data_IF_707113941960
#
_entry.id   IF_707113941960
#
_cell.length_a   1.000
_cell.length_b   1.000
_cell.length_c   1.000
_cell.angle_alpha   90.00
_cell.angle_beta   90.00
_cell.angle_gamma   90.00
#
_symmetry.space_group_name_H-M   'P 1'
#
loop_
_entity.id
_entity.type
_entity.pdbx_description
1 polymer ?
#
# COMPACT_ATOMS: atom_id res chain seq x y z
N UNK A 1 -35.79 10.39 20.01
CA UNK A 1 -35.62 12.11 19.92
C UNK A 1 -37.06 12.39 20.98
N UNK A 2 -36.92 12.46 21.66
CA UNK A 2 -37.67 13.74 22.50
C UNK A 2 -37.48 14.91 22.53
N UNK A 3 -38.11 15.82 22.05
CA UNK A 3 -38.26 16.88 21.60
C UNK A 3 -38.79 18.26 22.86
N UNK A 4 -38.12 18.54 23.23
CA UNK A 4 -38.40 19.78 24.33
C UNK A 4 -38.41 21.24 23.62
N UNK A 5 -39.86 21.88 24.15
CA UNK A 5 -39.75 23.14 23.61
C UNK A 5 -39.38 24.51 24.33
N UNK A 6 -38.57 25.57 23.90
CA UNK A 6 -37.98 26.49 24.94
C UNK A 6 -39.61 27.26 25.52
N UNK A 7 -38.78 27.73 26.31
CA UNK A 7 -39.48 28.53 27.94
C UNK A 7 -39.22 30.08 26.96
N UNK A 8 -40.92 30.75 27.34
CA UNK A 8 -41.09 32.23 26.39
C UNK A 8 -40.23 33.28 27.26
N UNK A 9 -38.75 33.15 27.84
CA UNK A 9 -37.98 34.13 27.80
C UNK A 9 -36.63 33.86 27.92
N UNK A 10 -36.44 32.23 27.08
CA UNK A 10 -35.07 31.93 26.87
C UNK A 10 -34.34 32.50 25.64
N UNK A 11 -33.02 32.89 25.40
CA UNK A 11 -32.80 33.46 23.69
C UNK A 11 -32.55 32.03 22.81
N UNK A 12 -33.12 31.76 21.77
CA UNK A 12 -32.86 30.48 21.14
C UNK A 12 -31.26 30.37 21.06
N UNK A 13 -30.89 29.14 21.19
CA UNK A 13 -29.37 28.68 21.34
C UNK A 13 -29.51 28.59 20.30
N UNK A 14 -27.71 28.39 19.54
CA UNK A 14 -27.23 28.19 18.24
C UNK A 14 -27.45 26.67 17.97
N UNK A 15 -28.11 26.29 16.48
CA UNK A 15 -27.61 25.29 15.73
C UNK A 15 -26.47 25.01 15.34
N UNK A 16 -25.82 24.10 15.61
CA UNK A 16 -24.06 23.62 15.13
C UNK A 16 -24.66 22.48 13.82
N UNK A 17 -24.44 22.48 12.67
CA UNK A 17 -24.55 21.30 11.60
C UNK A 17 -23.07 21.09 10.97
N UNK A 18 -22.67 19.65 11.85
CA UNK A 18 -21.23 19.23 11.12
C UNK A 18 -21.69 18.53 10.04
N UNK A 19 -21.11 18.73 8.80
CA UNK A 19 -20.95 17.85 7.35
C UNK A 19 -20.17 16.88 7.63
N UNK A 20 -20.33 15.66 7.68
CA UNK A 20 -19.15 14.60 7.69
C UNK A 20 -19.55 13.69 6.31
N UNK A 21 -18.16 13.49 5.46
CA UNK A 21 -17.93 12.69 4.40
C UNK A 21 -18.21 11.63 4.51
N UNK A 22 -19.11 10.94 3.72
CA UNK A 22 -19.31 9.38 3.75
C UNK A 22 -17.84 8.57 2.70
N UNK A 23 -17.25 7.78 2.94
CA UNK A 23 -16.56 6.85 2.14
C UNK A 23 -17.50 6.62 0.85
N UNK A 24 -17.05 6.79 -0.11
CA UNK A 24 -17.39 6.40 -1.50
C UNK A 24 -16.85 5.36 -2.13
N UNK A 25 -17.10 4.28 -2.75
CA UNK A 25 -16.36 3.17 -3.20
C UNK A 25 -15.30 3.23 -4.35
N UNK A 26 -15.71 4.76 -5.26
CA UNK A 26 -14.71 5.08 -6.36
C UNK A 26 -13.85 5.61 -6.13
N UNK A 27 -14.42 6.82 -5.27
CA UNK A 27 -14.05 8.13 -5.07
C UNK A 27 -13.22 8.37 -4.14
N UNK A 28 -12.21 8.88 -3.63
CA UNK A 28 -11.77 9.73 -2.45
C UNK A 28 -11.84 11.19 -2.92
N UNK A 29 -12.33 11.89 -2.27
CA UNK A 29 -12.23 13.37 -2.29
C UNK A 29 -10.82 13.76 -1.26
N UNK A 30 -9.97 14.75 -2.14
CA UNK A 30 -8.81 15.53 -1.54
C UNK A 30 -9.27 16.98 -1.71
N UNK A 31 -9.52 17.44 -0.77
CA UNK A 31 -9.94 19.05 -0.85
C UNK A 31 -11.20 19.33 -2.06
N UNK A 32 -10.64 19.85 -3.08
CA UNK A 32 -11.52 20.46 -4.50
C UNK A 32 -11.51 19.26 -5.59
N UNK A 33 -10.05 18.29 -5.35
CA UNK A 33 -9.74 17.36 -6.00
C UNK A 33 -10.19 16.04 -5.49
N UNK A 34 -10.45 15.01 -6.45
CA UNK A 34 -10.95 14.07 -6.70
C UNK A 34 -10.13 12.73 -7.52
N UNK A 35 -10.03 11.48 -6.36
CA UNK A 35 -9.04 10.55 -6.66
C UNK A 35 -9.70 9.65 -7.01
N UNK A 36 -9.03 8.44 -8.27
CA UNK A 36 -9.55 7.20 -8.00
C UNK A 36 -8.55 6.53 -8.74
N UNK A 37 -8.69 4.96 -8.34
CA UNK A 37 -7.62 4.05 -8.86
C UNK A 37 -8.31 3.37 -10.33
N UNK A 38 -8.01 3.27 -11.10
CA UNK A 38 -8.14 2.69 -12.56
C UNK A 38 -6.98 1.06 -12.82
N UNK A 39 -7.46 0.13 -12.76
CA UNK A 39 -6.53 -0.80 -13.33
C UNK A 39 -6.73 -1.12 -14.32
N UNK A 40 -5.29 -1.03 -15.16
CA UNK A 40 -5.31 -1.42 -16.66
C UNK A 40 -4.40 -2.76 -16.92
N UNK A 41 -4.30 -3.41 -18.30
CA UNK A 41 -3.43 -4.32 -18.49
C UNK A 41 -2.39 -3.89 -19.00
N UNK A 42 -1.20 -4.83 -18.82
CA UNK A 42 0.47 -4.52 -19.35
C UNK A 42 0.03 -3.97 -20.80
N UNK A 43 -0.85 -4.79 -21.64
CA UNK A 43 -1.03 -3.70 -22.92
C UNK A 43 -1.38 -2.97 -23.17
N UNK A 44 -2.71 -2.68 -22.48
CA UNK A 44 -3.24 -1.22 -22.28
C UNK A 44 -2.00 -0.22 -22.01
N UNK A 45 -1.32 -0.37 -21.24
CA UNK A 45 -0.01 0.55 -20.88
C UNK A 45 0.79 0.76 -21.69
N UNK A 46 1.15 -0.29 -22.15
CA UNK A 46 1.95 0.37 -23.35
C UNK A 46 1.51 0.87 -24.39
N UNK A 47 0.61 -0.15 -25.25
CA UNK A 47 -0.43 0.39 -26.27
C UNK A 47 -1.47 1.34 -26.45
N UNK A 48 -2.04 1.61 -25.33
CA UNK A 48 -2.89 2.65 -24.65
C UNK A 48 -4.06 2.25 -25.06
N UNK A 49 -5.44 3.09 -24.72
CA UNK A 49 -6.48 2.43 -25.05
C UNK A 49 -7.57 3.40 -24.73
N UNK A 50 -8.84 3.40 -24.05
CA UNK A 50 -9.77 3.97 -24.20
C UNK A 50 -10.84 3.09 -23.47
N UNK A 51 -10.98 3.55 -22.48
CA UNK A 51 -11.97 3.71 -20.89
C UNK A 51 -12.83 4.72 -20.50
N UNK A 52 -14.12 4.10 -20.39
CA UNK A 52 -15.24 5.09 -19.79
C UNK A 52 -15.19 5.01 -18.27
N UNK A 53 -15.44 6.06 -17.77
CA UNK A 53 -15.54 6.17 -16.00
C UNK A 53 -16.54 6.73 -15.97
N UNK A 54 -17.38 6.43 -15.42
CA UNK A 54 -18.77 6.78 -14.42
C UNK A 54 -18.46 7.54 -13.50
N UNK A 55 -18.83 8.84 -13.30
CA UNK A 55 -18.51 10.22 -12.69
C UNK A 55 -19.46 10.19 -11.31
N UNK A 56 -19.55 11.68 -10.73
CA UNK A 56 -20.17 11.58 -9.44
C UNK A 56 -21.44 12.45 -9.91
N UNK A 57 -21.62 12.43 -10.97
CA UNK A 57 -22.35 13.27 -11.49
C UNK A 57 -23.46 12.33 -12.45
N UNK A 58 -23.16 11.15 -12.69
CA UNK A 58 -23.74 9.80 -13.75
C UNK A 58 -22.92 10.15 -15.15
N UNK A 59 -22.46 11.23 -15.26
CA UNK A 59 -21.84 11.54 -16.73
C UNK A 59 -20.51 10.08 -16.86
N UNK A 60 -20.47 9.85 -18.34
CA UNK A 60 -19.71 8.92 -18.54
C UNK A 60 -18.70 9.73 -19.47
N UNK A 61 -17.62 9.78 -18.60
CA UNK A 61 -16.21 10.20 -19.51
C UNK A 61 -15.11 9.28 -20.03
N UNK A 62 -15.18 9.33 -21.21
CA UNK A 62 -14.33 8.88 -22.22
C UNK A 62 -12.77 9.15 -22.04
N UNK A 63 -12.42 8.68 -21.78
CA UNK A 63 -10.69 8.90 -21.43
C UNK A 63 -9.82 8.01 -22.37
N UNK A 64 -8.85 8.54 -23.32
CA UNK A 64 -8.16 8.00 -24.58
C UNK A 64 -6.84 8.44 -23.84
N UNK A 65 -6.02 7.20 -23.89
CA UNK A 65 -4.34 7.56 -23.84
C UNK A 65 -4.04 6.92 -25.21
N UNK A 66 -3.15 7.59 -25.95
CA UNK A 66 -2.20 7.13 -27.11
C UNK A 66 -1.22 5.76 -27.06
N UNK A 67 -1.53 4.97 -27.94
CA UNK A 67 -0.46 4.29 -28.37
C UNK A 67 1.33 4.54 -28.04
N UNK A 68 1.72 3.93 -27.60
CA UNK A 68 3.39 4.48 -27.66
C UNK A 68 3.85 5.21 -26.42
N UNK A 69 2.56 6.26 -25.61
CA UNK A 69 3.15 6.54 -24.49
C UNK A 69 2.57 5.77 -23.35
N UNK A 70 3.95 5.70 -22.73
CA UNK A 70 3.90 4.31 -21.35
C UNK A 70 3.37 5.18 -20.12
N UNK A 71 2.22 4.12 -19.80
CA UNK A 71 2.02 4.47 -18.09
C UNK A 71 2.40 3.03 -17.26
N UNK A 72 3.20 4.20 -16.29
CA UNK A 72 3.92 3.45 -15.17
C UNK A 72 3.25 2.69 -14.33
N UNK A 73 3.23 1.71 -13.72
CA UNK A 73 2.73 1.26 -12.00
C UNK A 73 2.76 2.22 -11.14
N UNK A 74 1.68 2.54 -11.09
CA UNK A 74 1.48 3.96 -10.15
C UNK A 74 1.33 4.91 -10.41
N UNK A 75 1.40 5.32 -11.69
CA UNK A 75 1.69 6.52 -12.07
C UNK A 75 0.03 7.26 -12.16
N UNK A 76 0.22 8.88 -12.22
CA UNK A 76 -0.90 9.46 -11.83
C UNK A 76 -1.37 10.78 -12.90
N UNK A 77 -2.33 10.54 -13.17
CA UNK A 77 -2.77 11.63 -14.63
C UNK A 77 -3.99 12.06 -14.23
N UNK A 78 -4.34 13.91 -14.66
CA UNK A 78 -5.59 14.40 -14.31
C UNK A 78 -6.07 14.50 -15.38
N UNK A 79 -7.60 15.10 -14.92
CA UNK A 79 -8.32 15.60 -15.88
C UNK A 79 -8.75 16.71 -15.22
N UNK A 80 -8.62 17.77 -16.03
CA UNK A 80 -9.16 19.39 -14.81
C UNK A 80 -10.20 19.72 -15.56
N UNK A 81 -11.20 19.74 -14.52
CA UNK A 81 -12.47 20.42 -14.36
C UNK A 81 -13.49 19.44 -14.28
N UNK A 82 -12.62 17.91 -13.66
CA UNK A 82 -13.76 17.30 -13.52
C UNK A 82 -13.70 16.72 -11.75
N UNK A 83 -12.99 17.03 -10.99
CA UNK A 83 -13.23 17.24 -9.36
C UNK A 83 -14.08 18.37 -8.95
N UNK A 84 -13.91 18.18 -7.42
CA UNK A 84 -15.23 18.82 -6.53
C UNK A 84 -15.28 20.25 -7.11
N UNK A 85 -16.99 21.17 -6.93
CA UNK A 85 -16.90 22.49 -7.14
C UNK A 85 -15.96 23.10 -6.14
N UNK A 86 -16.22 24.68 -6.81
CA UNK A 86 -15.27 25.53 -5.59
C UNK A 86 -16.34 26.06 -4.91
N UNK A 87 -15.78 26.05 -3.43
CA UNK A 87 -16.58 26.94 -2.61
C UNK A 87 -16.80 28.38 -3.16
N UNK A 88 -18.16 28.62 -3.39
CA UNK A 88 -18.72 29.88 -3.69
C UNK A 88 -18.11 30.60 -5.23
N UNK A 89 -17.56 29.55 -5.77
CA UNK A 89 -17.45 29.39 -7.17
C UNK A 89 -18.00 28.34 -7.65
N UNK A 90 -19.53 27.55 -7.99
CA UNK A 90 -19.50 26.21 -8.65
C UNK A 90 -19.29 25.83 -9.73
N UNK A 91 -19.01 27.11 -10.43
CA UNK A 91 -18.79 26.99 -12.20
C UNK A 91 -17.53 26.25 -12.73
N UNK A 92 -16.86 26.68 -11.24
CA UNK A 92 -15.03 26.08 -11.15
C UNK A 92 -14.87 24.73 -10.65
N UNK A 93 -14.20 23.68 -11.50
CA UNK A 93 -14.14 22.54 -10.55
C UNK A 93 -12.75 21.98 -10.41
N UNK A 94 -12.47 21.52 -9.67
CA UNK A 94 -10.94 21.00 -9.27
C UNK A 94 -10.22 20.13 -10.26
N UNK A 95 -9.44 18.88 -10.10
CA UNK A 95 -9.35 17.86 -11.09
C UNK A 95 -9.74 16.64 -10.21
N UNK A 96 -9.91 15.75 -11.19
CA UNK A 96 -10.07 14.10 -11.04
C UNK A 96 -8.63 13.62 -11.56
N UNK A 97 -8.10 12.95 -10.48
CA UNK A 97 -6.65 12.47 -10.95
C UNK A 97 -6.83 11.09 -10.72
N UNK A 98 -6.61 10.34 -11.55
CA UNK A 98 -6.39 9.06 -11.82
C UNK A 98 -5.34 7.87 -11.41
N UNK A 99 -5.02 7.53 -10.68
CA UNK A 99 -3.94 6.24 -10.25
C UNK A 99 -3.94 5.31 -11.21
N UNK A 100 -3.41 4.79 -11.76
CA UNK A 100 -3.06 3.87 -12.19
C UNK A 100 -2.44 2.57 -11.97
N UNK A 101 -3.14 0.93 -11.84
CA UNK A 101 -2.79 0.14 -11.33
C UNK A 101 -2.80 -0.80 -12.44
N UNK A 102 -1.09 -1.20 -12.77
CA UNK A 102 -1.07 -2.39 -13.50
C UNK A 102 -0.92 -3.81 -13.55
N UNK A 103 -1.77 -4.67 -14.06
CA UNK A 103 -1.82 -6.06 -14.04
C UNK A 103 -0.68 -6.51 -15.17
N UNK A 104 0.28 -7.12 -14.76
CA UNK A 104 0.80 -7.90 -15.52
C UNK A 104 0.10 -9.22 -16.24
N UNK A 105 0.63 -10.31 -17.04
CA UNK A 105 0.16 -10.89 -16.79
C UNK A 105 0.48 -12.40 -16.01
N UNK A 106 0.05 -13.29 -16.46
CA UNK A 106 0.32 -14.60 -15.58
C UNK A 106 1.79 -15.21 -15.66
N UNK A 107 2.57 -15.96 -15.00
CA UNK A 107 3.82 -16.55 -15.29
C UNK A 107 3.03 -17.58 -16.55
N UNK A 108 3.96 -17.79 -17.35
CA UNK A 108 3.97 -18.37 -18.36
C UNK A 108 3.11 -18.53 -19.40
N UNK A 109 1.94 -17.37 -19.63
CA UNK A 109 1.31 -16.28 -20.51
C UNK A 109 1.47 -17.02 -22.08
N UNK A 110 2.72 -17.26 -22.25
CA UNK A 110 3.12 -17.94 -23.92
C UNK A 110 3.87 -18.61 -24.40
N UNK A 111 4.01 -19.09 -24.98
CA UNK A 111 5.18 -19.83 -25.29
C UNK A 111 6.91 -19.49 -25.59
N UNK A 112 8.05 -19.64 -25.65
CA UNK A 112 9.06 -19.41 -25.93
C UNK A 112 9.23 -18.65 -27.17
N UNK A 113 8.74 -18.91 -28.66
CA UNK A 113 8.56 -18.48 -29.45
C UNK A 113 8.30 -16.40 -29.63
N UNK A 114 7.20 -16.69 -28.80
CA UNK A 114 6.13 -15.42 -28.73
C UNK A 114 7.24 -14.96 -27.82
N UNK A 115 7.61 -15.22 -26.64
CA UNK A 115 8.42 -14.50 -26.25
C UNK A 115 9.39 -14.09 -26.31
N UNK A 116 10.42 -14.27 -27.22
CA UNK A 116 11.30 -13.91 -28.16
C UNK A 116 11.23 -13.18 -29.06
N UNK A 117 9.90 -12.86 -29.76
CA UNK A 117 9.30 -12.24 -30.54
C UNK A 117 9.08 -10.63 -29.66
N UNK A 118 8.69 -11.14 -28.30
CA UNK A 118 8.25 -9.46 -27.20
C UNK A 118 9.78 -9.10 -27.43
N UNK A 119 10.63 -9.67 -26.73
CA UNK A 119 11.93 -9.19 -26.34
C UNK A 119 12.46 -8.51 -27.24
N UNK A 120 12.35 -8.90 -28.49
CA UNK A 120 12.72 -7.89 -29.69
C UNK A 120 11.92 -6.86 -30.27
N UNK A 121 11.04 -6.19 -29.43
CA UNK A 121 10.43 -5.44 -29.70
C UNK A 121 10.36 -4.18 -28.24
N UNK A 122 11.42 -4.76 -27.59
CA UNK A 122 11.58 -3.77 -26.41
C UNK A 122 13.06 -3.45 -26.28
N UNK A 123 13.81 -2.91 -24.82
CA UNK A 123 15.07 -2.43 -24.95
C UNK A 123 15.92 -3.53 -24.81
N UNK A 124 16.95 -3.85 -25.26
CA UNK A 124 18.18 -5.04 -25.47
C UNK A 124 18.05 -5.02 -23.68
N UNK A 125 18.60 -6.12 -23.32
CA UNK A 125 19.06 -6.81 -22.08
C UNK A 125 20.33 -5.97 -21.97
N UNK A 126 20.86 -5.40 -20.84
CA UNK A 126 21.70 -4.84 -20.83
C UNK A 126 23.12 -6.02 -20.48
N UNK A 127 24.24 -6.24 -21.05
CA UNK A 127 25.11 -6.96 -21.05
C UNK A 127 25.28 -7.24 -19.35
N UNK A 128 25.31 -8.65 -18.67
CA UNK A 128 25.85 -8.96 -17.64
C UNK A 128 27.08 -8.55 -17.85
N UNK A 129 28.29 -8.21 -17.14
CA UNK A 129 29.85 -8.59 -16.70
C UNK A 129 30.08 -9.44 -16.02
N UNK A 130 30.38 -11.00 -16.79
CA UNK A 130 30.32 -12.26 -16.15
C UNK A 130 32.00 -12.20 -15.28
N UNK A 131 31.79 -12.53 -14.05
CA UNK A 131 33.14 -12.82 -13.70
C UNK A 131 34.01 -14.50 -14.02
N UNK A 132 34.81 -14.03 -14.33
CA UNK A 132 35.72 -14.81 -14.79
C UNK A 132 35.04 -16.74 -13.56
N UNK A 133 35.37 -17.45 -14.58
CA UNK A 133 35.13 -18.92 -14.02
C UNK A 133 35.85 -19.48 -13.13
N UNK A 134 34.89 -19.73 -11.48
CA UNK A 134 36.19 -20.08 -10.58
C UNK A 134 36.57 -18.76 -9.82
N UNK A 135 35.94 -17.80 -9.86
CA UNK A 135 36.45 -16.46 -9.35
C UNK A 135 35.68 -17.02 -7.82
N UNK A 136 37.00 -16.67 -6.72
CA UNK A 136 36.97 -17.24 -5.40
C UNK A 136 35.93 -16.07 -4.57
N UNK A 137 35.21 -15.36 -5.20
CA UNK A 137 33.78 -14.74 -4.50
C UNK A 137 32.82 -15.01 -5.35
N UNK A 138 32.74 -15.74 -6.12
CA UNK A 138 31.29 -15.64 -7.04
C UNK A 138 30.55 -17.00 -6.77
N UNK A 139 28.91 -17.23 -6.20
CA UNK A 139 27.91 -18.64 -6.24
C UNK A 139 26.93 -18.33 -7.23
N UNK A 140 26.45 -18.97 -7.05
CA UNK A 140 25.42 -19.36 -7.97
C UNK A 140 24.30 -19.41 -7.04
N UNK A 141 23.56 -18.61 -7.18
CA UNK A 141 22.05 -18.33 -6.21
C UNK A 141 20.67 -18.62 -6.89
N UNK A 142 20.22 -18.96 -6.53
CA UNK A 142 18.53 -19.22 -7.32
C UNK A 142 17.69 -18.05 -6.34
N UNK A 143 16.84 -17.56 -7.28
CA UNK A 143 15.78 -16.89 -6.78
C UNK A 143 14.77 -17.78 -5.51
N UNK A 144 14.42 -17.44 -4.74
CA UNK A 144 13.01 -18.56 -4.47
C UNK A 144 11.96 -17.29 -4.24
N UNK A 145 10.37 -17.88 -4.11
CA UNK A 145 9.55 -17.01 -3.06
C UNK A 145 9.69 -16.26 -1.98
N UNK A 146 9.17 -14.98 -1.59
CA UNK A 146 9.42 -14.62 -0.16
C UNK A 146 8.26 -15.63 0.53
N UNK A 147 8.66 -16.31 1.83
CA UNK A 147 7.67 -16.74 2.44
C UNK A 147 7.57 -15.99 4.01
N UNK A 148 6.93 -15.49 4.26
CA UNK A 148 6.85 -14.81 5.73
C UNK A 148 7.27 -15.50 6.54
N UNK A 149 6.39 -16.51 6.84
CA UNK A 149 6.44 -17.69 8.51
C UNK A 149 8.02 -17.49 8.26
N UNK A 150 8.72 -17.73 7.32
CA UNK A 150 10.63 -18.35 7.62
C UNK A 150 11.14 -17.20 8.04
N UNK A 151 10.54 -15.93 8.69
CA UNK A 151 10.81 -15.29 9.28
C UNK A 151 10.47 -14.93 10.75
N UNK A 152 9.88 -15.99 11.49
CA UNK A 152 9.33 -16.49 12.64
C UNK A 152 9.74 -17.36 13.31
N UNK A 153 10.85 -18.56 13.09
CA UNK A 153 11.08 -19.59 13.51
C UNK A 153 13.00 -19.78 13.85
N UNK A 154 12.81 -18.60 14.41
CA UNK A 154 14.45 -17.97 14.56
C UNK A 154 14.98 -17.14 15.87
N UNK A 155 14.21 -17.02 16.97
CA UNK A 155 14.08 -16.68 18.14
C UNK A 155 12.56 -17.04 19.22
N UNK A 156 12.61 -17.95 19.30
CA UNK A 156 11.91 -18.70 20.89
C UNK A 156 12.41 -19.67 21.25
N UNK A 157 12.78 -19.95 22.51
CA UNK A 157 12.07 -20.80 23.37
C UNK A 157 13.01 -22.49 23.24
N UNK A 158 14.49 -22.27 23.69
CA UNK A 158 15.45 -23.94 24.10
C UNK A 158 16.65 -23.25 24.71
N UNK A 159 15.83 -22.51 26.15
CA UNK A 159 16.69 -22.32 27.02
C UNK A 159 16.19 -23.45 28.28
N UNK A 160 15.92 -25.24 28.16
CA UNK A 160 15.56 -25.73 29.06
C UNK A 160 16.55 -26.70 29.50
N UNK A 161 16.37 -26.26 30.82
CA UNK A 161 16.60 -26.80 31.66
C UNK A 161 18.26 -28.11 31.92
N UNK A 162 19.14 -27.89 31.79
CA UNK A 162 20.49 -28.37 32.36
C UNK A 162 20.76 -28.56 33.68
N UNK A 163 20.92 -30.04 34.14
CA UNK A 163 21.04 -30.31 35.12
C UNK A 163 19.99 -30.42 36.37
N UNK A 164 19.33 -31.99 36.23
CA UNK A 164 18.37 -32.65 37.26
C UNK A 164 19.96 -33.48 37.35
N UNK A 165 20.79 -32.91 38.81
CA UNK A 165 21.85 -33.54 39.29
C UNK A 165 21.85 -34.20 40.85
N UNK A 166 21.02 -35.44 41.01
CA UNK A 166 20.87 -35.89 42.65
C UNK A 166 22.12 -35.95 42.97
N UNK A 167 22.60 -35.46 44.60
CA UNK A 167 23.48 -36.00 45.29
C UNK A 167 23.21 -35.44 45.90
N UNK A 168 23.70 -36.15 47.38
CA UNK A 168 23.47 -35.46 49.13
C UNK A 168 24.80 -34.55 49.33
N UNK A 169 23.46 -33.81 49.95
CA UNK A 169 24.60 -33.50 51.54
C UNK A 169 23.75 -32.24 52.25
N UNK A 170 23.88 -33.02 53.27
CA UNK A 170 23.30 -31.93 54.89
C UNK A 170 23.95 -30.53 54.97
N UNK A 171 23.01 -30.00 55.36
CA UNK A 171 23.90 -29.34 56.65
C UNK A 171 23.18 -27.53 56.19
N UNK A 172 22.61 -26.74 57.39
CA UNK A 172 22.85 -25.58 58.62
C UNK A 172 22.38 -24.52 57.51
N UNK A 173 21.27 -23.97 58.23
CA UNK A 173 20.74 -22.63 58.23
C UNK A 173 21.76 -21.49 58.10
N UNK A 174 21.14 -20.28 57.75
CA UNK A 174 21.50 -19.33 58.01
C UNK A 174 20.29 -17.69 57.27
N UNK A 175 19.13 -17.57 58.37
CA UNK A 175 18.52 -15.82 57.84
C UNK A 175 19.94 -15.06 57.53
N UNK A 176 19.46 -14.16 56.94
CA UNK A 176 20.25 -12.75 56.71
C UNK A 176 18.99 -11.91 56.11
N UNK A 177 18.68 -10.90 56.97
CA UNK A 177 18.00 -9.17 56.29
C UNK A 177 18.67 -8.62 55.33
N UNK A 178 17.73 -8.18 54.65
CA UNK A 178 18.82 -6.79 53.84
C UNK A 178 18.40 -6.42 52.60
N UNK A 179 17.68 -5.17 52.67
CA UNK A 179 17.61 -3.95 52.17
C UNK A 179 17.52 -3.66 50.88
N UNK A 180 16.60 -3.39 50.59
CA UNK A 180 16.42 -2.38 49.30
C UNK A 180 17.16 -1.59 48.94
N UNK A 181 17.47 -1.23 47.52
CA UNK A 181 18.03 0.15 46.86
C UNK A 181 17.60 0.18 45.60
N UNK A 182 16.74 1.31 45.42
CA UNK A 182 16.34 1.04 43.83
C UNK A 182 17.62 2.72 43.49
N UNK A 183 17.92 2.32 42.06
CA UNK A 183 18.68 3.24 41.42
C UNK A 183 17.92 3.62 40.45
N UNK A 184 17.43 5.32 39.86
CA UNK A 184 17.25 5.89 38.73
C UNK A 184 18.45 6.98 38.42
N UNK A 185 18.42 7.61 36.89
CA UNK A 185 19.20 8.32 36.40
C UNK A 185 19.60 7.67 35.01
N UNK A 186 19.81 8.22 33.90
CA UNK A 186 19.47 9.29 32.97
C UNK A 186 19.25 8.91 32.04
#
# INVERSE_FOLDING_TARGET
>A
MSVSFPQPDQEPGDVIIVLEQKPHDRFQRQGINLVTTETITLTEALCGFTKVIKHLDDRQLLITHPPGEVIKPEDIKGIVGEGMPIYKNPYEKGTLYIKFDVQFPESYFNNDAKLKELEALLSPRPSVDMPPPHSEHVEEVELREYIASERGAGGGGMGGEAYHSDEDDEMGGHMHEGQSVRCANQ
#
